data_IF_106888218279
#
_entry.id   IF_106888218279
#
_cell.length_a   1.000
_cell.length_b   1.000
_cell.length_c   1.000
_cell.angle_alpha   90.00
_cell.angle_beta   90.00
_cell.angle_gamma   90.00
#
_symmetry.space_group_name_H-M   'P 1'
#
loop_
_entity.id
_entity.type
_entity.pdbx_description
1 polymer ?
#
# COMPACT_ATOMS: atom_id res chain seq x y z
N UNK A 1 0.30 2.88 10.24
CA UNK A 1 -0.08 1.43 9.53
C UNK A 1 -0.47 0.48 10.61
N UNK A 2 -1.26 -0.27 10.51
CA UNK A 2 -2.22 -1.75 10.85
C UNK A 2 -2.67 -3.12 10.13
N UNK A 3 -1.74 -3.80 9.76
CA UNK A 3 -2.32 -5.31 9.25
C UNK A 3 -2.99 -6.05 10.31
N UNK A 4 -3.70 -7.05 9.65
CA UNK A 4 -3.99 -8.13 10.38
C UNK A 4 -3.62 -8.93 10.66
N UNK A 5 -3.01 -9.62 11.99
CA UNK A 5 -1.98 -10.44 12.41
C UNK A 5 -2.24 -12.23 11.53
N UNK A 6 -3.15 -12.50 11.66
CA UNK A 6 -3.34 -13.66 10.86
C UNK A 6 -3.43 -13.85 9.22
N UNK A 7 -3.77 -12.81 8.64
CA UNK A 7 -3.51 -13.04 7.51
C UNK A 7 -1.73 -12.75 6.95
N UNK A 8 -0.99 -12.09 8.07
CA UNK A 8 -0.15 -11.69 8.01
C UNK A 8 1.21 -13.12 8.16
N UNK A 9 0.41 -13.50 9.40
CA UNK A 9 1.24 -15.44 9.47
C UNK A 9 0.99 -16.30 8.42
N UNK A 10 0.12 -16.43 8.07
CA UNK A 10 -0.21 -17.32 6.96
C UNK A 10 0.32 -16.89 6.17
N UNK A 11 0.91 -15.42 5.27
CA UNK A 11 1.35 -15.33 4.17
C UNK A 11 3.16 -15.44 4.77
N UNK A 12 3.31 -15.21 5.91
CA UNK A 12 4.76 -15.94 6.34
C UNK A 12 5.25 -17.62 6.74
N UNK A 13 4.31 -17.84 7.02
CA UNK A 13 4.35 -19.66 6.95
C UNK A 13 3.85 -20.41 5.89
N UNK A 14 3.43 -19.87 4.81
CA UNK A 14 2.88 -19.91 3.66
C UNK A 14 4.10 -20.34 2.53
N UNK A 15 4.92 -19.46 2.69
CA UNK A 15 6.12 -18.53 1.87
C UNK A 15 7.53 -18.85 2.77
N UNK A 16 7.33 -18.23 3.80
CA UNK A 16 8.85 -17.54 4.79
C UNK A 16 8.88 -18.46 5.45
N UNK A 17 8.26 -19.83 5.86
CA UNK A 17 8.31 -20.26 7.45
C UNK A 17 9.83 -20.54 8.09
N UNK A 18 10.43 -20.71 7.11
CA UNK A 18 11.86 -21.31 7.55
C UNK A 18 13.08 -19.82 7.95
N UNK A 19 12.84 -18.60 7.53
CA UNK A 19 13.60 -17.84 7.06
C UNK A 19 13.66 -16.63 8.74
N UNK A 20 14.53 -16.47 9.28
CA UNK A 20 14.76 -15.84 10.14
C UNK A 20 14.05 -14.14 9.87
N UNK A 21 13.82 -13.37 11.25
CA UNK A 21 12.99 -11.75 10.83
C UNK A 21 13.87 -11.44 10.24
N UNK A 22 15.04 -11.21 10.38
CA UNK A 22 16.30 -10.73 9.78
C UNK A 22 16.43 -10.19 8.56
N UNK A 23 16.30 -11.94 8.06
CA UNK A 23 16.18 -11.93 6.17
C UNK A 23 15.22 -11.64 5.83
N UNK A 24 13.92 -11.66 6.52
CA UNK A 24 12.51 -10.75 5.60
C UNK A 24 12.42 -9.34 6.07
N UNK A 25 13.10 -8.70 6.81
CA UNK A 25 13.60 -7.06 6.92
C UNK A 25 13.93 -6.50 5.09
N UNK A 26 15.04 -7.23 4.87
CA UNK A 26 15.99 -7.27 3.65
C UNK A 26 15.26 -7.59 2.78
N UNK A 27 13.99 -8.39 2.46
CA UNK A 27 13.44 -8.77 1.39
C UNK A 27 12.73 -8.01 0.49
N UNK A 28 13.10 -7.78 -0.61
CA UNK A 28 11.91 -6.79 -1.75
C UNK A 28 11.12 -7.91 -1.80
N UNK A 29 11.57 -9.08 -2.15
CA UNK A 29 10.00 -9.56 -2.71
C UNK A 29 9.27 -10.10 -1.51
N UNK A 30 9.66 -10.14 -0.38
CA UNK A 30 8.74 -10.12 0.91
C UNK A 30 7.67 -9.14 1.43
N UNK A 31 8.22 -7.78 1.04
CA UNK A 31 7.30 -6.51 0.73
C UNK A 31 6.37 -6.13 -0.30
N UNK A 32 7.25 -6.30 -1.56
CA UNK A 32 5.56 -7.20 -2.33
C UNK A 32 4.98 -7.77 -2.86
N UNK A 33 5.30 -9.43 -1.85
CA UNK A 33 3.89 -10.11 -1.33
C UNK A 33 3.15 -9.15 -0.23
N UNK A 34 3.39 -8.70 0.38
CA UNK A 34 3.00 -8.00 1.51
C UNK A 34 1.57 -7.31 1.07
N UNK A 35 2.17 -6.50 0.19
CA UNK A 35 1.39 -5.81 -0.84
C UNK A 35 0.11 -6.54 -1.46
N UNK A 36 1.12 -7.09 -2.60
CA UNK A 36 -0.37 -7.87 -3.70
C UNK A 36 -0.76 -8.85 -2.40
N UNK A 37 -0.63 -9.14 -1.44
CA UNK A 37 -1.47 -10.88 -0.67
C UNK A 37 -2.94 -10.12 -0.42
N UNK A 38 -3.50 -10.39 -0.16
CA UNK A 38 -4.98 -10.28 0.48
C UNK A 38 -4.71 -10.51 1.42
N UNK A 39 -4.50 -8.80 1.95
CA UNK A 39 -3.95 -8.68 3.52
C UNK A 39 -4.45 -7.55 3.65
N UNK A 40 -5.88 -7.76 4.93
CA UNK A 40 -6.06 -6.78 5.53
C UNK A 40 -5.89 -5.90 6.21
N UNK A 41 -5.10 -4.68 5.71
CA UNK A 41 -4.52 -3.50 5.60
C UNK A 41 -5.30 -2.32 6.36
N UNK A 42 -4.81 -1.07 7.04
CA UNK A 42 -5.27 0.03 7.83
C UNK A 42 -4.25 0.84 7.53
N UNK A 43 -4.55 1.67 7.08
CA UNK A 43 -3.63 3.26 6.97
C UNK A 43 -4.50 4.06 7.92
N UNK A 44 -3.80 4.88 8.72
CA UNK A 44 -4.56 5.72 9.56
C UNK A 44 -3.55 7.25 9.25
N UNK A 45 -3.87 8.07 8.80
CA UNK A 45 -3.34 9.38 8.94
C UNK A 45 -3.90 10.71 9.95
N UNK A 46 -2.56 11.25 10.55
CA UNK A 46 -3.16 12.53 11.04
C UNK A 46 -2.70 13.54 10.44
N UNK A 47 -3.36 14.59 10.86
CA UNK A 47 -3.26 15.69 10.12
C UNK A 47 -2.33 16.87 11.11
N UNK A 48 -0.69 16.86 10.45
CA UNK A 48 -0.05 17.39 11.46
C UNK A 48 -0.52 19.05 10.96
N UNK A 49 -0.36 19.50 9.34
CA UNK A 49 -0.83 20.78 9.00
C UNK A 49 -1.86 21.56 9.09
N UNK A 50 -1.97 22.61 9.39
CA UNK A 50 -3.74 23.05 9.69
C UNK A 50 -3.86 23.79 8.49
N UNK A 51 -3.45 24.45 7.53
CA UNK A 51 -3.51 25.00 5.94
C UNK A 51 -3.66 24.31 5.29
N UNK A 52 -3.92 22.90 5.08
CA UNK A 52 -4.16 21.93 3.71
C UNK A 52 -5.55 22.69 3.03
N UNK A 53 -5.26 23.29 1.92
CA UNK A 53 -6.13 23.70 0.80
C UNK A 53 -6.58 22.24 0.60
N UNK A 54 -8.02 21.59 0.44
CA UNK A 54 -8.76 20.83 -0.25
C UNK A 54 -7.58 20.63 -1.80
N UNK A 55 -7.92 21.52 -2.13
CA UNK A 55 -7.22 21.42 -3.98
C UNK A 55 -6.55 20.97 -3.44
N UNK A 56 -5.31 21.29 -2.95
CA UNK A 56 -3.73 20.83 -3.11
C UNK A 56 -3.23 19.34 -2.52
N UNK A 57 -4.51 19.20 -1.54
CA UNK A 57 -4.34 17.74 -1.38
C UNK A 57 -5.14 16.73 -2.32
N UNK A 58 -5.93 16.96 -2.86
CA UNK A 58 -6.44 16.28 -3.95
C UNK A 58 -5.48 16.22 -4.90
N UNK A 59 -5.12 17.22 -5.55
CA UNK A 59 -3.88 17.09 -6.71
C UNK A 59 -2.71 16.39 -6.51
N UNK A 60 -2.31 16.28 -5.21
CA UNK A 60 -1.07 15.64 -4.74
C UNK A 60 -1.17 13.99 -4.34
N UNK A 61 -2.66 13.95 -4.16
CA UNK A 61 -2.92 12.42 -4.02
C UNK A 61 -3.11 11.70 -5.02
N UNK A 62 -3.64 12.58 -5.88
CA UNK A 62 -3.92 12.30 -7.25
C UNK A 62 -2.72 12.03 -8.36
N UNK A 63 -1.42 12.94 -8.03
CA UNK A 63 -0.08 12.58 -8.47
C UNK A 63 0.77 11.31 -7.82
N UNK A 64 0.51 11.29 -6.18
CA UNK A 64 1.30 10.26 -6.02
C UNK A 64 -0.02 8.47 -5.97
N UNK A 65 -0.72 9.10 -5.93
CA UNK A 65 -1.46 7.61 -6.04
C UNK A 65 -1.72 7.20 -7.50
N UNK A 66 -1.87 8.03 -8.64
CA UNK A 66 -1.82 8.23 -10.06
C UNK A 66 -0.28 7.69 -10.66
N UNK A 67 0.49 7.66 -10.32
CA UNK A 67 1.95 7.54 -10.57
C UNK A 67 1.99 6.63 -10.34
N UNK A 68 1.89 5.45 -8.82
CA UNK A 68 1.68 4.19 -8.42
C UNK A 68 0.95 3.53 -9.52
N UNK A 69 -0.88 3.79 -9.42
CA UNK A 69 -1.44 2.61 -10.32
C UNK A 69 -0.72 2.73 -12.18
N UNK A 70 -0.23 4.01 -12.42
CA UNK A 70 0.80 3.61 -13.65
C UNK A 70 1.31 2.45 -13.71
N UNK A 71 1.99 2.50 -12.51
CA UNK A 71 3.44 1.43 -12.31
C UNK A 71 2.49 0.26 -12.88
N UNK A 72 1.76 -0.31 -12.04
CA UNK A 72 1.46 -1.39 -11.41
C UNK A 72 0.14 -1.81 -12.79
N UNK A 73 -0.30 -0.91 -13.18
CA UNK A 73 -2.10 -1.19 -14.30
C UNK A 73 -1.94 -0.92 -15.44
N UNK A 74 -0.58 -0.17 -15.93
CA UNK A 74 -0.39 0.44 -17.51
C UNK A 74 -1.41 1.69 -17.45
N UNK A 75 -1.26 2.48 -18.24
CA UNK A 75 -1.69 3.62 -19.00
C UNK A 75 -3.42 4.11 -18.57
N UNK A 76 -3.62 2.63 -18.89
CA UNK A 76 -5.37 2.86 -18.24
C UNK A 76 -5.86 2.64 -17.26
N UNK A 77 -5.10 4.06 -16.14
CA UNK A 77 -6.12 4.01 -14.73
C UNK A 77 -7.01 5.15 -14.60
N UNK A 78 -7.38 5.52 -15.90
CA UNK A 78 -8.37 7.02 -15.33
C UNK A 78 -9.64 6.87 -14.87
N UNK A 79 -10.54 5.52 -14.92
CA UNK A 79 -11.57 5.10 -14.37
C UNK A 79 -11.39 4.93 -12.91
N UNK A 80 -10.26 4.51 -12.34
CA UNK A 80 -9.95 4.09 -11.42
C UNK A 80 -9.65 5.30 -10.69
N UNK A 81 -9.03 6.13 -10.68
CA UNK A 81 -8.64 7.38 -10.10
C UNK A 81 -10.02 8.35 -9.97
N UNK A 82 -11.12 8.08 -10.94
CA UNK A 82 -12.00 9.04 -11.15
C UNK A 82 -13.40 8.07 -10.02
N UNK A 83 -13.51 6.96 -9.55
CA UNK A 83 -14.09 5.89 -9.23
C UNK A 83 -15.29 6.41 -8.06
N UNK A 84 -14.98 7.90 -7.54
CA UNK A 84 -15.62 7.97 -6.43
C UNK A 84 -15.79 9.81 -5.77
N UNK A 85 -15.86 10.71 -6.64
CA UNK A 85 -16.78 11.65 -6.01
C UNK A 85 -17.27 12.32 -7.46
#
# INVERSE_FOLDING_TARGET
MYADCEDVKKLVGEKYANLPASELRGNKAFMDDLIESDIRMTIRLQIVYSKLNIRSVRNAFQESVGNRLKKFGGLDNHELLLQRY
#
